data_IF_127923324289
#
_entry.id   IF_127923324289
#
_cell.length_a   1.000
_cell.length_b   1.000
_cell.length_c   1.000
_cell.angle_alpha   90.00
_cell.angle_beta   90.00
_cell.angle_gamma   90.00
#
_symmetry.space_group_name_H-M   'P 1'
#
loop_
_entity.id
_entity.type
_entity.pdbx_description
1 polymer ?
#
# COMPACT_ATOMS: atom_id res chain seq x y z
N UNK A 1 19.71 1.69 1.29
CA UNK A 1 19.00 1.37 0.99
C UNK A 1 17.79 1.24 0.76
N UNK A 2 16.37 1.43 0.04
CA UNK A 2 15.14 1.39 0.36
C UNK A 2 14.80 -0.23 0.69
N UNK A 3 14.44 -0.66 1.26
CA UNK A 3 13.19 -1.71 1.89
C UNK A 3 11.70 -1.94 0.99
N UNK A 4 11.66 -2.72 0.48
CA UNK A 4 10.45 -3.39 0.15
C UNK A 4 9.71 -4.33 1.25
N UNK A 5 8.52 -4.42 1.23
CA UNK A 5 7.68 -4.97 3.02
C UNK A 5 6.42 -5.07 2.67
N UNK A 6 5.59 -6.23 2.51
CA UNK A 6 4.40 -7.14 2.42
C UNK A 6 4.11 -7.47 3.48
N UNK A 7 2.43 -7.17 4.08
CA UNK A 7 2.17 -8.08 5.00
C UNK A 7 0.99 -8.68 4.74
N UNK A 8 1.45 -9.75 5.18
CA UNK A 8 0.66 -11.04 5.06
C UNK A 8 -0.37 -11.35 5.95
N UNK A 9 -1.64 -10.89 6.15
CA UNK A 9 -3.04 -10.54 7.23
C UNK A 9 -3.70 -12.28 7.39
N UNK A 10 -3.57 -13.15 6.26
CA UNK A 10 -4.15 -14.49 6.23
C UNK A 10 -5.17 -14.55 5.70
N UNK A 11 -5.47 -13.25 5.02
CA UNK A 11 -6.58 -12.78 4.30
C UNK A 11 -6.63 -12.68 2.35
N UNK A 12 -7.19 -13.19 1.86
CA UNK A 12 -7.39 -13.31 0.14
C UNK A 12 -6.53 -12.08 -0.55
N UNK A 13 -6.62 -11.11 -0.14
CA UNK A 13 -6.54 -9.75 -0.60
C UNK A 13 -4.75 -9.68 -0.83
N UNK A 14 -4.16 -10.07 0.52
CA UNK A 14 -3.04 -10.20 1.04
C UNK A 14 -2.22 -10.96 0.39
N UNK A 15 -2.73 -11.94 0.38
CA UNK A 15 -2.37 -13.50 -0.27
C UNK A 15 -1.98 -13.14 -2.00
N UNK A 16 -3.07 -13.05 -2.77
CA UNK A 16 -2.90 -12.68 -4.10
C UNK A 16 -2.26 -12.25 -4.06
N UNK A 17 -1.55 -10.33 -3.59
CA UNK A 17 -0.89 -9.38 -3.64
C UNK A 17 0.76 -9.86 -3.71
N UNK A 18 0.71 -10.65 -2.93
CA UNK A 18 2.03 -11.05 -2.35
C UNK A 18 2.79 -12.15 -3.69
N UNK A 19 1.68 -13.14 -4.08
CA UNK A 19 1.89 -14.10 -5.23
C UNK A 19 2.00 -13.41 -6.48
N UNK A 20 1.28 -12.07 -6.83
CA UNK A 20 1.20 -10.83 -7.86
C UNK A 20 2.40 -10.31 -7.93
N UNK A 21 3.15 -9.89 -6.90
CA UNK A 21 4.15 -9.12 -7.12
C UNK A 21 5.71 -10.01 -7.06
N UNK A 22 5.29 -10.88 -6.51
CA UNK A 22 6.94 -11.99 -6.94
C UNK A 22 6.71 -12.34 -8.39
N UNK A 23 5.25 -12.55 -9.11
CA UNK A 23 5.67 -13.37 -10.27
C UNK A 23 6.08 -11.89 -11.25
N UNK A 24 5.25 -11.02 -10.87
CA UNK A 24 5.02 -9.55 -11.97
C UNK A 24 6.52 -9.43 -12.12
N UNK A 25 7.24 -9.06 -10.70
CA UNK A 25 8.47 -8.47 -10.57
C UNK A 25 9.09 -9.04 -9.37
N UNK A 26 9.85 -10.22 -10.44
CA UNK A 26 10.77 -11.47 -9.67
C UNK A 26 11.95 -10.76 -9.44
N UNK A 27 12.53 -9.43 -9.73
CA UNK A 27 13.90 -8.75 -9.42
C UNK A 27 13.48 -8.18 -8.03
N UNK A 28 12.68 -7.94 -7.90
CA UNK A 28 11.87 -6.60 -6.40
C UNK A 28 12.22 -8.02 -5.34
N UNK A 29 13.15 -7.40 -4.51
CA UNK A 29 13.40 -8.39 -3.23
C UNK A 29 12.35 -7.59 -2.20
N UNK A 30 11.39 -8.16 -1.77
CA UNK A 30 10.02 -7.97 -0.74
C UNK A 30 10.14 -8.70 0.63
N UNK A 31 10.51 -8.43 1.76
CA UNK A 31 10.51 -8.74 2.66
C UNK A 31 9.20 -8.97 3.51
N UNK A 32 8.29 -10.25 3.15
CA UNK A 32 7.18 -10.52 4.03
C UNK A 32 7.36 -10.80 5.66
N UNK A 33 5.66 -10.17 5.80
CA UNK A 33 5.89 -10.12 7.83
C UNK A 33 4.34 -10.69 7.65
N UNK A 34 4.12 -11.64 8.59
CA UNK A 34 2.66 -11.86 9.26
C UNK A 34 2.60 -11.07 11.02
N UNK A 35 1.72 -10.47 11.23
CA UNK A 35 1.24 -10.11 12.69
C UNK A 35 0.24 -10.94 13.90
N UNK A 36 1.33 -11.50 14.24
CA UNK A 36 0.75 -13.10 15.03
C UNK A 36 -0.30 -12.03 16.07
N UNK A 37 -1.02 -12.49 16.18
CA UNK A 37 -2.40 -12.01 17.68
C UNK A 37 -2.54 -13.13 17.97
N UNK A 38 -2.32 -14.35 17.85
CA UNK A 38 -2.36 -15.69 18.62
C UNK A 38 -4.32 -15.98 18.86
N UNK A 39 -4.41 -15.58 18.01
CA UNK A 39 -6.09 -16.01 18.11
C UNK A 39 -6.47 -15.94 16.20
N UNK A 40 -5.54 -16.47 15.63
CA UNK A 40 -5.78 -16.71 13.83
C UNK A 40 -6.91 -18.42 13.92
N UNK A 41 -7.26 -17.88 13.23
CA UNK A 41 -8.30 -19.42 12.60
C UNK A 41 -7.27 -20.59 11.95
N UNK A 42 -7.39 -21.86 12.13
CA UNK A 42 -6.23 -22.56 11.51
C UNK A 42 -6.52 -22.55 10.35
N UNK A 43 -7.71 -22.29 9.85
CA UNK A 43 -7.30 -22.40 8.07
C UNK A 43 -6.38 -21.04 8.05
N UNK A 44 -6.35 -19.94 8.35
CA UNK A 44 -5.52 -19.08 8.13
C UNK A 44 -4.04 -19.41 8.54
N UNK A 45 -3.95 -19.95 9.45
CA UNK A 45 -2.81 -20.24 9.72
C UNK A 45 -2.00 -21.65 7.94
N UNK A 46 -3.21 -22.45 7.99
CA UNK A 46 -2.45 -23.13 6.99
C UNK A 46 -2.36 -22.09 5.24
N UNK A 47 -3.01 -21.24 5.17
CA UNK A 47 -2.75 -20.54 4.23
C UNK A 47 -1.77 -19.27 4.44
N UNK A 48 -1.05 -19.31 5.36
CA UNK A 48 0.00 -18.50 5.42
C UNK A 48 1.31 -19.52 5.28
N UNK A 49 1.14 -20.90 6.02
CA UNK A 49 2.19 -21.50 5.70
C UNK A 49 2.58 -21.96 4.22
N UNK A 50 1.05 -22.27 3.48
CA UNK A 50 1.00 -22.19 1.94
C UNK A 50 1.81 -21.54 1.29
N UNK A 51 1.62 -19.87 1.69
CA UNK A 51 2.16 -18.88 1.34
C UNK A 51 3.55 -19.16 1.62
N UNK A 52 4.17 -19.14 2.89
CA UNK A 52 5.72 -19.26 3.20
C UNK A 52 6.59 -20.07 2.71
N UNK A 53 5.99 -21.33 1.92
CA UNK A 53 6.48 -22.29 1.17
C UNK A 53 6.92 -21.46 -0.38
N UNK A 54 5.53 -20.70 -0.67
CA UNK A 54 5.45 -20.49 -2.12
C UNK A 54 6.86 -19.14 -2.02
N UNK A 55 6.25 -18.44 -1.38
CA UNK A 55 7.60 -17.28 -1.17
C UNK A 55 8.91 -17.08 -0.86
N UNK A 56 8.86 -18.28 0.19
CA UNK A 56 10.44 -18.65 0.55
C UNK A 56 10.66 -17.85 1.86
N UNK A 57 9.75 -17.83 2.85
CA UNK A 57 9.88 -16.74 4.05
C UNK A 57 9.29 -16.03 4.33
N UNK A 58 8.40 -16.02 5.45
CA UNK A 58 7.79 -14.88 6.60
C UNK A 58 7.90 -14.71 7.86
N UNK A 59 8.07 -13.47 7.93
CA UNK A 59 8.62 -13.04 9.24
C UNK A 59 7.58 -12.83 10.50
N UNK A 60 7.31 -13.62 11.31
CA UNK A 60 6.22 -13.67 12.23
C UNK A 60 6.19 -12.43 13.22
N UNK A 61 5.83 -11.44 13.23
CA UNK A 61 5.74 -10.52 14.44
C UNK A 61 4.60 -10.60 15.26
N UNK A 62 5.44 -10.55 16.68
CA UNK A 62 4.55 -10.53 17.75
C UNK A 62 4.88 -9.92 18.79
N UNK A 63 3.18 -9.04 19.32
CA UNK A 63 3.47 -8.22 19.92
C UNK A 63 3.62 -8.71 21.66
N UNK A 64 3.97 -7.70 22.56
CA UNK A 64 3.63 -8.27 23.91
C UNK A 64 4.25 -8.99 24.24
N UNK A 65 6.03 -9.50 23.80
CA UNK A 65 6.51 -10.86 24.27
C UNK A 65 6.98 -10.13 25.80
N UNK A 66 7.03 -11.28 26.54
CA UNK A 66 7.14 -11.28 27.70
C UNK A 66 6.12 -11.14 28.45
N UNK A 67 4.52 -11.09 28.45
CA UNK A 67 3.52 -11.06 28.83
C UNK A 67 2.92 -12.37 29.43
N UNK A 68 2.16 -11.91 30.81
CA UNK A 68 1.85 -13.37 31.11
C UNK A 68 0.57 -13.60 30.88
N UNK A 69 0.31 -12.87 29.70
CA UNK A 69 -1.04 -13.37 29.14
C UNK A 69 -1.09 -14.63 27.67
N UNK A 70 -1.88 -15.78 27.50
CA UNK A 70 -0.90 -16.77 26.97
C UNK A 70 -1.13 -16.00 25.55
N UNK A 71 -1.78 -14.70 24.94
CA UNK A 71 -1.93 -14.59 23.38
C UNK A 71 -1.56 -12.85 23.47
N UNK A 72 -1.37 -12.44 22.59
CA UNK A 72 -1.11 -10.96 22.25
C UNK A 72 -2.68 -10.42 22.67
N UNK A 73 -3.59 -10.88 21.88
CA UNK A 73 -5.04 -10.45 21.67
C UNK A 73 -5.53 -10.02 23.21
N UNK A 74 -5.25 -11.37 23.66
CA UNK A 74 -5.24 -11.01 25.60
C UNK A 74 -5.05 -10.19 26.30
N UNK A 75 -3.31 -9.87 25.90
CA UNK A 75 -2.92 -8.74 26.99
C UNK A 75 -3.56 -7.86 26.45
N UNK A 76 -3.33 -7.30 25.05
CA UNK A 76 -4.38 -5.59 24.85
C UNK A 76 -5.74 -6.19 24.94
N UNK A 77 -6.48 -6.52 25.43
CA UNK A 77 -8.18 -6.81 25.50
C UNK A 77 -8.11 -6.34 27.16
N UNK A 78 -7.34 -6.95 27.88
CA UNK A 78 -7.50 -6.60 29.33
C UNK A 78 -6.35 -5.57 29.23
N UNK A 79 -5.48 -5.20 28.84
CA UNK A 79 -5.56 -3.77 28.77
C UNK A 79 -5.81 -2.28 28.25
N UNK A 80 -7.07 -2.92 27.14
CA UNK A 80 -8.13 -2.48 27.08
C UNK A 80 -9.26 -2.08 27.71
N UNK A 81 -9.32 -2.73 29.09
CA UNK A 81 -10.40 -3.08 29.81
C UNK A 81 -11.44 -3.64 29.88
N UNK A 82 -11.32 -4.62 29.00
CA UNK A 82 -11.88 -6.30 28.37
C UNK A 82 -13.04 -5.46 27.14
N UNK A 83 -12.45 -4.43 26.63
CA UNK A 83 -13.42 -3.74 25.52
C UNK A 83 -12.94 -4.82 24.10
N UNK A 84 -13.67 -5.08 22.97
CA UNK A 84 -13.20 -6.15 22.11
C UNK A 84 -13.25 -4.76 20.99
N UNK A 85 -11.95 -5.39 20.34
CA UNK A 85 -12.11 -3.87 19.23
C UNK A 85 -13.65 -3.38 18.07
N UNK A 86 -13.07 -3.00 18.09
CA UNK A 86 -14.58 -1.82 17.17
C UNK A 86 -14.04 -0.72 16.19
N UNK A 87 -14.83 -0.33 14.97
CA UNK A 87 -14.30 0.38 14.34
C UNK A 87 -13.81 1.80 15.10
N UNK A 88 -14.40 2.15 15.76
CA UNK A 88 -13.97 3.60 16.65
C UNK A 88 -12.94 2.62 17.49
N UNK A 89 -12.50 1.92 18.35
CA UNK A 89 -11.54 1.67 18.88
C UNK A 89 -10.92 0.44 18.16
N UNK A 90 -9.69 0.78 17.26
CA UNK A 90 -9.27 -0.13 16.88
C UNK A 90 -7.90 -0.19 17.04
N UNK A 91 -7.57 -0.70 18.70
CA UNK A 91 -6.29 -1.65 19.30
C UNK A 91 -5.60 -2.27 18.90
N UNK A 92 -6.25 -3.50 18.41
CA UNK A 92 -5.56 -4.63 17.58
C UNK A 92 -5.10 -4.00 16.36
N UNK A 93 -5.63 -3.17 15.83
CA UNK A 93 -4.35 -2.54 14.29
C UNK A 93 -3.61 -1.78 14.54
N UNK A 94 -3.76 -1.01 15.72
CA UNK A 94 -2.52 -0.27 16.09
C UNK A 94 -1.56 -0.64 16.79
N UNK A 95 -1.93 -1.79 18.03
CA UNK A 95 -0.92 -2.41 18.96
C UNK A 95 -0.40 -3.43 18.27
N UNK A 96 -0.76 -4.48 17.28
CA UNK A 96 -0.62 -5.73 17.06
C UNK A 96 -0.32 -6.06 16.27
N UNK A 97 -0.44 -4.57 14.68
CA UNK A 97 0.18 -4.42 13.48
C UNK A 97 0.72 -3.66 13.19
N UNK A 98 0.15 -2.46 13.21
CA UNK A 98 1.21 -1.33 13.22
C UNK A 98 2.11 -1.01 13.72
N UNK A 99 2.20 -1.04 14.76
CA UNK A 99 3.23 -0.84 15.90
C UNK A 99 4.16 -1.97 15.79
N UNK A 100 4.00 -3.05 15.61
CA UNK A 100 5.19 -4.34 15.29
C UNK A 100 5.70 -4.18 14.26
N UNK A 101 5.00 -3.89 12.90
CA UNK A 101 5.43 -3.29 11.93
C UNK A 101 6.49 -2.47 11.87
N UNK A 102 6.09 -0.87 12.29
CA UNK A 102 7.26 -0.17 12.39
C UNK A 102 8.45 -0.30 13.38
N UNK A 103 8.56 -1.58 14.53
CA UNK A 103 9.63 -1.88 14.69
C UNK A 103 10.03 -2.36 14.16
N UNK A 104 9.58 -3.76 13.35
CA UNK A 104 9.78 -4.26 12.09
C UNK A 104 11.23 -3.52 11.22
N UNK A 105 10.18 -2.28 10.69
CA UNK A 105 11.15 -1.61 9.89
C UNK A 105 12.08 -0.50 10.45
N UNK A 106 11.75 -0.29 11.45
CA UNK A 106 13.24 0.89 12.41
C UNK A 106 12.75 2.09 11.43
N UNK A 107 13.87 2.87 11.32
CA UNK A 107 14.07 3.69 10.85
C UNK A 107 14.87 3.84 8.87
N UNK A 108 14.91 2.87 8.78
CA UNK A 108 14.56 2.38 7.60
C UNK A 108 13.96 3.15 5.94
N UNK A 109 14.13 3.87 5.26
CA UNK A 109 13.14 4.06 4.04
C UNK A 109 12.65 2.55 3.70
N UNK A 110 11.49 2.70 3.75
CA UNK A 110 10.51 1.53 3.53
C UNK A 110 9.58 2.16 2.92
N UNK A 111 9.28 1.20 1.57
CA UNK A 111 7.89 0.88 0.69
C UNK A 111 7.26 -0.14 1.28
N UNK A 112 5.76 -0.14 1.91
CA UNK A 112 4.85 -0.50 2.40
C UNK A 112 3.50 -1.29 0.76
N UNK A 113 3.74 -2.34 0.73
CA UNK A 113 2.78 -3.20 -0.54
C UNK A 113 1.31 -3.06 0.46
N UNK A 114 0.24 -3.02 0.18
CA UNK A 114 -0.62 -3.01 0.34
C UNK A 114 -2.11 -4.16 -0.55
N UNK A 115 -2.23 -4.75 -0.30
CA UNK A 115 -3.75 -5.32 -0.96
C UNK A 115 -5.14 -4.90 -0.74
N UNK A 116 -5.19 -4.07 -1.24
CA UNK A 116 -6.36 -3.07 -1.93
C UNK A 116 -6.81 -3.28 -3.00
N UNK A 117 -7.63 -4.06 -2.93
CA UNK A 117 -8.28 -3.92 -4.37
C UNK A 117 -8.68 -2.93 -5.37
N UNK A 118 -9.27 -2.89 -6.43
CA UNK A 118 -9.85 -1.92 -7.54
C UNK A 118 -11.12 -1.15 -6.69
N UNK A 119 -12.38 -2.47 -7.17
CA UNK A 119 -12.95 -2.25 -6.51
C UNK A 119 -13.40 -1.64 -4.80
N UNK A 120 -12.72 -1.57 -4.03
CA UNK A 120 -12.57 -1.23 -2.68
C UNK A 120 -12.79 0.56 -2.60
N UNK A 121 -14.06 0.85 -2.15
CA UNK A 121 -13.59 2.73 -1.31
C UNK A 121 -13.11 2.85 -0.11
N UNK A 122 -12.07 2.30 0.08
CA UNK A 122 -11.09 2.42 1.66
C UNK A 122 -9.77 2.66 1.19
N UNK A 123 -9.01 3.46 2.17
CA UNK A 123 -8.07 4.02 2.29
C UNK A 123 -6.74 2.77 2.69
N UNK A 124 -7.62 2.22 3.77
CA UNK A 124 -6.49 1.21 4.25
C UNK A 124 -6.32 2.07 5.48
N UNK A 125 -5.11 1.10 6.09
CA UNK A 125 -4.47 1.35 7.46
C UNK A 125 -3.22 1.69 7.13
N UNK A 126 -2.48 2.79 7.11
CA UNK A 126 -1.08 2.90 6.85
C UNK A 126 -0.32 3.74 7.77
N UNK A 127 1.18 3.31 8.15
CA UNK A 127 1.45 3.97 9.03
C UNK A 127 2.17 5.59 8.80
N UNK A 128 1.97 6.06 9.93
CA UNK A 128 2.17 7.79 9.51
C UNK A 128 3.57 8.25 9.92
N UNK A 129 4.60 7.45 10.02
CA UNK A 129 5.60 7.73 10.11
C UNK A 129 6.46 8.06 8.85
N UNK A 130 7.11 9.09 8.45
CA UNK A 130 7.83 9.53 6.95
C UNK A 130 8.70 8.75 6.73
N UNK A 131 9.33 7.62 7.11
CA UNK A 131 9.76 6.55 6.89
C UNK A 131 9.43 5.63 5.59
N UNK A 132 7.65 5.62 6.08
CA UNK A 132 7.61 4.26 5.43
C UNK A 132 6.10 4.71 4.70
N UNK A 133 6.26 4.60 3.49
CA UNK A 133 5.46 5.31 2.16
C UNK A 133 4.91 3.85 1.48
N UNK A 134 2.92 3.56 2.04
CA UNK A 134 2.13 2.80 1.56
C UNK A 134 2.27 2.81 -0.43
N UNK A 135 2.01 1.82 -0.95
CA UNK A 135 1.81 1.70 -2.22
C UNK A 135 0.57 0.54 -2.61
N UNK A 136 -0.56 0.61 -3.08
CA UNK A 136 -1.57 -0.13 -3.44
C UNK A 136 -1.59 -0.46 -4.61
N UNK A 137 -0.99 -1.76 -5.25
CA UNK A 137 -0.95 -2.25 -6.59
C UNK A 137 -2.07 -2.53 -7.52
N UNK A 138 -2.98 -2.74 -6.63
CA UNK A 138 -4.24 -3.79 -6.77
C UNK A 138 -5.23 -2.06 -7.64
N UNK A 139 -4.71 -0.85 -7.54
CA UNK A 139 -5.29 0.15 -7.52
C UNK A 139 -4.74 0.95 -8.67
N UNK A 140 -5.84 1.72 -9.73
CA UNK A 140 -5.71 2.40 -10.77
C UNK A 140 -4.94 3.45 -10.36
N UNK A 141 -4.93 4.59 -9.39
CA UNK A 141 -4.17 4.89 -8.59
C UNK A 141 -3.32 4.27 -7.15
N UNK A 142 -1.81 4.07 -7.59
CA UNK A 142 -1.09 3.40 -6.45
C UNK A 142 -0.58 3.91 -5.80
N UNK A 143 -0.75 5.60 -5.59
CA UNK A 143 -0.17 6.29 -4.02
C UNK A 143 -1.07 6.55 -3.25
N UNK A 144 -0.77 6.83 -2.15
CA UNK A 144 -1.49 7.07 -0.87
C UNK A 144 -2.17 8.48 -0.99
N UNK A 145 -3.22 8.84 -0.50
CA UNK A 145 -3.86 10.01 -0.49
C UNK A 145 -3.13 11.05 0.28
N UNK A 146 -1.91 10.90 0.95
CA UNK A 146 -1.00 11.86 1.24
C UNK A 146 -0.42 12.16 0.47
N UNK A 147 0.45 11.51 -0.57
CA UNK A 147 1.09 11.69 -1.58
C UNK A 147 0.29 12.72 -2.68
N UNK A 148 -0.67 11.92 -2.88
CA UNK A 148 -1.64 12.71 -3.64
C UNK A 148 -1.69 14.27 -3.07
N UNK A 149 -2.56 14.55 -2.39
CA UNK A 149 -2.43 15.75 -1.57
C UNK A 149 -1.18 16.95 -1.80
N UNK A 150 -0.35 16.32 -1.30
CA UNK A 150 0.71 16.94 -1.50
C UNK A 150 1.32 17.53 -2.96
N UNK A 151 1.19 15.80 -4.18
CA UNK A 151 1.30 16.88 -5.61
C UNK A 151 0.18 17.44 -6.12
N UNK A 152 -1.05 17.31 -5.62
CA UNK A 152 -2.08 18.23 -5.90
C UNK A 152 -2.17 19.43 -5.82
N UNK A 153 -1.57 19.90 -4.20
CA UNK A 153 -1.47 20.93 -3.64
C UNK A 153 -1.15 22.25 -4.25
N UNK A 154 -2.22 23.83 -4.25
CA UNK A 154 -1.60 24.56 -5.02
C UNK A 154 -0.43 25.20 -4.46
N UNK A 155 0.71 24.90 -4.14
CA UNK A 155 1.99 25.27 -3.43
C UNK A 155 2.93 24.61 -4.42
N UNK A 156 2.59 23.23 -5.00
CA UNK A 156 3.30 22.67 -5.93
C UNK A 156 2.91 22.74 -7.34
N UNK A 157 1.69 23.47 -7.65
CA UNK A 157 1.19 23.65 -9.09
C UNK A 157 2.07 23.66 -9.79
N UNK A 158 3.37 24.77 -10.30
CA UNK A 158 3.82 25.25 -11.17
C UNK A 158 5.40 23.73 -11.21
N UNK A 159 5.67 23.36 -10.22
CA UNK A 159 6.52 22.31 -10.46
C UNK A 159 5.55 21.31 -10.55
N UNK A 160 4.60 20.55 -10.39
CA UNK A 160 3.23 19.34 -11.48
C UNK A 160 3.16 19.83 -12.47
N UNK A 161 3.28 20.95 -13.44
CA UNK A 161 3.13 21.66 -14.44
C UNK A 161 4.33 21.33 -15.11
N UNK A 162 5.43 21.69 -14.51
CA UNK A 162 6.61 21.11 -15.36
C UNK A 162 7.03 20.33 -15.34
N UNK A 163 6.77 19.21 -14.22
CA UNK A 163 6.91 18.14 -14.46
C UNK A 163 6.18 17.40 -15.33
N UNK A 164 5.21 17.28 -15.87
CA UNK A 164 3.78 16.48 -16.72
C UNK A 164 4.65 17.32 -18.31
N UNK A 165 5.04 18.54 -18.58
CA UNK A 165 5.49 18.86 -19.75
C UNK A 165 6.78 17.93 -19.79
N UNK A 166 7.45 17.17 -18.97
CA UNK A 166 8.46 16.79 -19.35
C UNK A 166 8.35 15.58 -19.34
N UNK A 167 7.51 14.83 -18.81
CA UNK A 167 7.21 13.24 -19.04
C UNK A 167 5.61 12.90 -20.17
N UNK A 168 4.81 14.33 -20.21
CA UNK A 168 3.62 13.98 -21.13
C UNK A 168 4.14 13.67 -22.35
N UNK A 169 3.45 12.44 -23.48
CA UNK A 169 3.87 12.61 -24.54
C UNK A 169 2.59 13.96 -25.27
N UNK A 170 3.08 14.86 -26.33
CA UNK A 170 2.74 16.23 -26.76
C UNK A 170 1.42 16.39 -27.24
N UNK A 171 0.13 15.14 -27.31
CA UNK A 171 -1.03 15.03 -27.69
C UNK A 171 -1.93 14.92 -26.17
N UNK A 172 -1.34 14.21 -25.48
CA UNK A 172 -1.59 14.24 -23.78
C UNK A 172 -1.66 16.22 -22.93
N UNK A 173 -0.49 16.67 -23.32
CA UNK A 173 0.21 18.02 -22.72
C UNK A 173 -1.68 18.90 -22.73
N UNK A 174 -2.18 19.19 -23.35
CA UNK A 174 -3.38 19.83 -23.12
C UNK A 174 -4.18 19.42 -22.81
N UNK A 175 -4.82 18.21 -22.86
CA UNK A 175 -5.76 17.70 -22.11
C UNK A 175 -5.69 17.87 -20.38
N UNK A 176 -4.42 17.62 -20.26
CA UNK A 176 -3.45 17.77 -18.39
C UNK A 176 -3.38 18.91 -18.10
N UNK A 177 -2.76 19.75 -18.93
CA UNK A 177 -3.01 20.96 -18.26
C UNK A 177 -4.13 21.53 -18.04
N UNK A 178 -5.17 21.51 -18.61
CA UNK A 178 -6.68 22.09 -18.85
C UNK A 178 -7.10 21.34 -17.69
N UNK A 179 -6.57 20.20 -16.84
CA UNK A 179 -7.33 19.61 -15.64
C UNK A 179 -6.27 20.13 -14.47
N UNK A 180 -5.23 20.70 -14.91
CA UNK A 180 -4.57 21.10 -13.50
C UNK A 180 -4.19 22.65 -13.28
N UNK A 181 -4.97 23.12 -14.31
CA UNK A 181 -5.53 24.63 -14.48
C UNK A 181 -6.80 24.97 -13.70
N UNK A 182 -7.54 24.04 -13.49
CA UNK A 182 -9.20 24.07 -13.08
C UNK A 182 -8.48 24.56 -11.89
N UNK A 183 -9.35 25.58 -11.45
CA UNK A 183 -9.32 25.85 -9.87
C UNK A 183 -10.14 24.60 -8.79
N UNK A 184 -9.70 24.52 -7.40
CA UNK A 184 -10.55 23.79 -7.13
C UNK A 184 -11.45 24.76 -6.25
N UNK A 185 -13.16 23.61 -6.58
CA UNK A 185 -13.83 24.26 -6.08
C UNK A 185 -15.34 23.43 -5.42
N UNK A 186 -16.00 23.43 -4.65
CA UNK A 186 -16.65 22.77 -4.01
C UNK A 186 -17.58 21.72 -5.01
N UNK A 187 -17.52 21.90 -6.62
CA UNK A 187 -17.80 20.87 -7.03
C UNK A 187 -16.78 20.08 -8.08
N UNK A 188 -15.57 20.45 -7.66
CA UNK A 188 -14.14 20.09 -8.44
C UNK A 188 -13.46 19.98 -7.50
N UNK A 189 -13.62 19.37 -6.37
CA UNK A 189 -12.81 19.04 -5.02
C UNK A 189 -11.73 17.83 -5.61
N UNK A 190 -10.22 17.82 -4.87
CA UNK A 190 -9.07 16.67 -5.09
C UNK A 190 -9.11 15.74 -5.67
N UNK A 191 -10.25 14.79 -5.26
CA UNK A 191 -10.62 13.44 -5.86
C UNK A 191 -11.57 13.66 -7.24
N UNK A 192 -12.32 14.77 -7.27
CA UNK A 192 -12.28 15.25 -8.95
C UNK A 192 -11.26 15.05 -9.78
N UNK A 193 -10.36 16.13 -9.30
CA UNK A 193 -9.25 16.02 -10.03
C UNK A 193 -8.20 15.43 -10.60
N UNK A 194 -8.01 14.15 -9.17
CA UNK A 194 -7.40 13.03 -8.98
C UNK A 194 -7.91 12.29 -10.47
N UNK A 195 -9.18 11.69 -10.25
CA UNK A 195 -10.26 11.15 -11.47
C UNK A 195 -9.97 11.26 -12.89
N UNK A 196 -10.23 12.59 -12.96
CA UNK A 196 -10.02 13.23 -14.44
C UNK A 196 -8.70 13.50 -14.90
N UNK A 197 -7.67 13.03 -14.20
CA UNK A 197 -5.92 13.10 -14.53
C UNK A 197 -5.44 11.49 -14.66
N UNK A 198 -6.27 10.71 -13.98
CA UNK A 198 -6.51 9.34 -14.03
C UNK A 198 -7.35 9.00 -15.88
N UNK A 199 -7.66 9.30 -15.61
CA UNK A 199 -9.07 9.35 -16.74
C UNK A 199 -8.43 9.63 -18.30
N UNK A 200 -7.40 10.34 -18.41
CA UNK A 200 -6.91 10.63 -19.21
C UNK A 200 -5.44 9.97 -19.32
N UNK A 201 -5.14 9.52 -18.53
CA UNK A 201 -3.58 8.61 -18.89
C UNK A 201 -3.10 7.96 -17.13
N UNK A 202 -3.32 6.78 -16.81
CA UNK A 202 -2.67 6.07 -15.34
C UNK A 202 -1.11 6.38 -15.69
N UNK A 203 -0.84 5.71 -16.67
CA UNK A 203 0.74 5.62 -16.47
C UNK A 203 1.85 7.22 -16.72
N UNK A 204 1.16 7.88 -16.98
CA UNK A 204 1.64 9.40 -17.49
C UNK A 204 1.08 9.81 -15.97
N UNK A 205 0.12 9.86 -15.32
CA UNK A 205 -0.15 10.24 -14.05
C UNK A 205 0.75 9.48 -13.19
N UNK A 206 1.44 8.27 -13.09
CA UNK A 206 1.96 7.24 -11.94
C UNK A 206 3.50 8.10 -12.46
N UNK A 207 3.64 8.44 -13.39
CA UNK A 207 5.37 8.79 -13.72
C UNK A 207 5.45 10.04 -13.19
N UNK A 208 4.12 11.12 -13.52
CA UNK A 208 4.18 12.38 -13.22
C UNK A 208 4.86 12.26 -11.27
N UNK A 209 3.87 11.42 -10.68
CA UNK A 209 4.03 11.50 -9.54
C UNK A 209 5.03 10.84 -8.76
N UNK A 210 5.75 10.38 -9.44
CA UNK A 210 6.97 9.61 -9.33
C UNK A 210 8.22 10.36 -9.28
N UNK A 211 8.44 11.36 -10.40
CA UNK A 211 9.04 12.36 -10.47
C UNK A 211 9.14 13.86 -9.64
N UNK A 212 7.78 13.74 -9.55
CA UNK A 212 7.91 14.49 -8.38
C UNK A 212 8.60 14.15 -6.90
N UNK A 213 7.88 12.80 -6.49
CA UNK A 213 8.62 12.17 -5.32
C UNK A 213 10.07 11.76 -5.23
N UNK A 214 10.66 12.04 -6.44
CA UNK A 214 12.57 12.15 -6.80
C UNK A 214 12.86 13.61 -5.96
N UNK A 215 12.14 14.53 -5.39
CA UNK A 215 12.50 16.08 -5.59
C UNK A 215 11.99 15.81 -3.81
N UNK A 216 11.67 14.91 -3.39
CA UNK A 216 11.55 14.67 -1.59
C UNK A 216 12.06 13.82 -1.65
N UNK A 217 11.87 13.67 0.30
CA UNK A 217 12.92 12.75 1.17
C UNK A 217 11.90 11.34 0.91
N UNK A 218 10.56 11.05 0.68
CA UNK A 218 9.87 9.84 0.44
C UNK A 218 11.12 8.76 0.21
N UNK A 219 10.42 7.77 0.35
CA UNK A 219 11.02 6.47 0.15
C UNK A 219 10.95 6.28 -1.37
N UNK A 220 10.18 6.31 -2.20
CA UNK A 220 10.14 5.89 -3.32
C UNK A 220 11.14 6.56 -4.03
N UNK A 221 10.88 8.05 -3.52
CA UNK A 221 11.85 8.54 -4.67
C UNK A 221 12.68 9.19 -4.31
N UNK A 222 13.77 7.57 -3.36
CA UNK A 222 14.78 7.73 -2.84
C UNK A 222 15.33 6.81 -3.95
N UNK A 223 14.67 5.78 -4.59
CA UNK A 223 14.80 4.79 -5.71
C UNK A 223 15.04 5.51 -7.44
N UNK A 224 16.66 5.12 -7.69
CA UNK A 224 16.50 5.52 -9.14
C UNK A 224 15.56 4.59 -10.05
N UNK A 225 15.20 3.66 -10.34
CA UNK A 225 13.51 3.18 -10.93
C UNK A 225 12.99 2.29 -10.04
N UNK A 226 11.47 2.94 -10.39
CA UNK A 226 10.70 1.88 -9.38
C UNK A 226 9.47 1.31 -10.61
N UNK A 227 9.43 -0.30 -10.12
CA UNK A 227 8.72 -1.13 -11.29
C UNK A 227 7.31 -1.05 -11.51
N UNK A 228 6.81 -0.16 -10.45
CA UNK A 228 5.54 -0.40 -10.61
C UNK A 228 4.65 0.99 -11.21
N UNK A 229 5.65 1.69 -11.79
CA UNK A 229 5.08 2.81 -12.76
C UNK A 229 4.38 2.69 -13.79
N UNK A 230 5.15 1.49 -14.79
CA UNK A 230 4.28 1.05 -15.82
C UNK A 230 2.87 0.18 -15.13
N UNK A 231 2.38 0.33 -14.35
CA UNK A 231 1.73 -0.50 -13.31
C UNK A 231 -0.08 -0.25 -13.34
N UNK A 232 -0.66 -0.41 -14.63
CA UNK A 232 -2.18 -0.06 -15.27
C UNK A 232 -3.31 -1.54 -14.41
N UNK A 233 -2.78 -2.31 -13.68
CA UNK A 233 -3.58 -2.88 -13.37
C UNK A 233 -4.93 -2.51 -12.39
N UNK A 234 -5.89 -3.08 -12.66
CA UNK A 234 -6.93 -2.65 -11.53
C UNK A 234 -7.31 -4.16 -10.89
N UNK A 235 -7.06 -4.62 -10.19
CA UNK A 235 -7.56 -5.84 -9.63
C UNK A 235 -9.07 -6.21 -8.88
N UNK A 236 -9.67 -7.21 -9.48
CA UNK A 236 -10.85 -7.30 -8.71
C UNK A 236 -11.38 -8.33 -7.75
N UNK A 237 -12.09 -8.52 -7.53
CA UNK A 237 -12.33 -9.67 -6.46
C UNK A 237 -12.38 -11.13 -6.83
N UNK A 238 -12.68 -10.69 -8.35
CA UNK A 238 -12.28 -12.19 -9.12
C UNK A 238 -10.94 -12.38 -9.91
N UNK A 239 -10.40 -11.36 -9.74
CA UNK A 239 -9.16 -11.41 -10.55
C UNK A 239 -8.11 -11.93 -8.79
N UNK A 240 -8.50 -11.49 -7.68
CA UNK A 240 -8.06 -12.26 -6.56
C UNK A 240 -8.05 -13.97 -6.67
N UNK A 241 -9.45 -14.20 -6.81
CA UNK A 241 -9.27 -15.71 -6.72
C UNK A 241 -8.77 -16.70 -7.67
N UNK A 242 -8.44 -15.83 -8.95
CA UNK A 242 -8.02 -16.49 -9.96
C UNK A 242 -5.98 -16.48 -9.96
N UNK A 243 -5.36 -15.45 -9.39
CA UNK A 243 -4.63 -15.36 -9.01
C UNK A 243 -4.12 -16.89 -8.30
N UNK A 244 -4.79 -16.40 -6.73
CA UNK A 244 -4.95 -17.64 -5.80
C UNK A 244 -5.01 -19.22 -6.47
N UNK A 245 -6.02 -19.22 -7.34
CA UNK A 245 -5.93 -20.48 -7.94
C UNK A 245 -4.88 -20.94 -8.47
N UNK A 246 -4.63 -20.18 -9.83
CA UNK A 246 -3.05 -20.39 -10.71
C UNK A 246 -2.09 -20.60 -9.88
N UNK A 247 -1.88 -19.68 -9.50
CA UNK A 247 -0.66 -20.29 -8.04
C UNK A 247 -0.37 -21.66 -7.57
N UNK A 248 -1.74 -22.34 -7.07
CA UNK A 248 -1.62 -23.83 -6.41
C UNK A 248 -1.73 -23.32 -4.78
N UNK A 249 -1.76 -22.29 -4.31
CA UNK A 249 -1.76 -21.46 -2.78
C UNK A 249 -2.68 -22.08 -2.51
N UNK A 250 -3.46 -22.04 -3.03
CA UNK A 250 -5.11 -22.43 -2.83
C UNK A 250 -5.85 -21.44 -2.30
N UNK A 251 -7.59 -20.94 -2.23
CA UNK A 251 -8.21 -20.49 -1.68
C UNK A 251 -8.80 -20.85 0.19
#
# INVERSE_FOLDING_TARGET
>A
MVRHILGISGGKDSAALAIYMKDKYPDLKVDYYNSDTGCELEETEVLINRLESYLGGITRLRAAEGSPEPTPFEHFLKASGNFLPSPQARWCTQKMKLAEMEKFVGDEPTISYVGIRGDEEREGYVSTKPNIQAIFPFRKNIWSLDVINQFLSPKNAEKVRSIYLQVCPDNLVDPILKVLDTPLTRDFYYSKKLNALLDIDVKVFNKAVYEYLKTTDLPVGQLDEFPLIDNDDVLVKDDIFSILEDSGVGV
#
